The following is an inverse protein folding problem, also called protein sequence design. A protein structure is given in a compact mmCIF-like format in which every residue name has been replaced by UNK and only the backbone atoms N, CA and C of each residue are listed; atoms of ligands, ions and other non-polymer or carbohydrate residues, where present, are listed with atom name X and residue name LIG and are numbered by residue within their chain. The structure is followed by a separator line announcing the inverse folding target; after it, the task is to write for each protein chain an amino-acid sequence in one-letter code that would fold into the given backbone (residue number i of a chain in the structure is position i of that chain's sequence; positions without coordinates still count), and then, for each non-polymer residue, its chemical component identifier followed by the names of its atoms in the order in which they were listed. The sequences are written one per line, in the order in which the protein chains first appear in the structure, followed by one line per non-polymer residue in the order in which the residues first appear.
data_IF_897674902407
#
_entry.id   IF_897674902407
#
_cell.length_a   1.000
_cell.length_b   1.000
_cell.length_c   1.000
_cell.angle_alpha   90.00
_cell.angle_beta   90.00
_cell.angle_gamma   90.00
#
_symmetry.space_group_name_H-M   'P 1'
#
loop_
_entity.id
_entity.type
_entity.pdbx_description
1 polymer ?
#
# COMPACT_ATOMS: atom_id res chain seq x y z
N UNK A 1 28.80 -0.70 -5.49
CA UNK A 1 27.83 -0.66 -4.60
C UNK A 1 26.61 -1.40 -4.89
N UNK A 2 26.36 -2.23 -4.14
CA UNK A 2 24.86 -3.60 -4.34
C UNK A 2 24.03 -2.48 -3.47
N UNK A 3 22.64 -2.42 -4.16
CA UNK A 3 21.71 -1.53 -3.26
C UNK A 3 21.07 -3.23 -2.85
N UNK A 4 20.64 -3.55 -1.79
CA UNK A 4 20.10 -4.33 -1.43
C UNK A 4 18.80 -4.04 -0.35
N UNK A 5 17.32 -4.08 -0.55
CA UNK A 5 15.92 -3.66 -0.13
C UNK A 5 15.61 -5.27 -0.35
N UNK A 6 15.57 -5.04 1.17
CA UNK A 6 14.78 -6.21 1.97
C UNK A 6 13.22 -6.25 1.91
N UNK A 7 13.01 -7.49 0.77
CA UNK A 7 11.82 -7.02 0.25
C UNK A 7 10.55 -7.43 1.47
N UNK A 8 10.59 -7.67 2.94
CA UNK A 8 9.88 -8.45 3.70
C UNK A 8 9.38 -6.48 4.28
N UNK A 9 10.48 -5.76 4.41
CA UNK A 9 10.32 -4.07 5.04
C UNK A 9 9.39 -3.85 3.66
N UNK A 10 9.26 -3.80 2.84
CA UNK A 10 9.00 -3.54 1.65
C UNK A 10 7.42 -3.55 1.74
N UNK A 11 7.18 -5.12 2.02
CA UNK A 11 5.70 -5.37 2.24
C UNK A 11 5.29 -4.99 3.19
N UNK A 12 5.82 -4.99 4.52
CA UNK A 12 5.66 -4.06 5.70
C UNK A 12 4.96 -2.83 5.49
N UNK A 13 5.53 -1.66 4.70
CA UNK A 13 5.26 -0.56 4.54
C UNK A 13 4.37 -0.70 3.16
N UNK A 14 4.07 -1.66 2.44
CA UNK A 14 2.93 -1.83 1.38
C UNK A 14 1.69 -2.18 2.26
N UNK A 15 1.32 -2.59 3.45
CA UNK A 15 0.30 -3.10 3.90
C UNK A 15 0.09 -2.19 4.95
N UNK A 16 1.02 -1.06 5.43
CA UNK A 16 0.60 -0.04 6.32
C UNK A 16 0.03 0.74 5.15
N UNK A 17 0.52 1.13 4.16
CA UNK A 17 -0.69 1.90 3.28
C UNK A 17 -2.07 1.57 2.78
N UNK A 18 -2.23 -0.07 2.58
CA UNK A 18 -3.53 -0.30 2.81
C UNK A 18 -3.92 -0.07 3.76
N UNK A 19 -3.83 -0.15 5.16
CA UNK A 19 -4.16 0.27 6.56
C UNK A 19 -4.78 1.45 6.33
N UNK A 20 -3.60 2.44 6.06
CA UNK A 20 -4.22 3.67 5.54
C UNK A 20 -5.18 4.13 4.81
N UNK A 21 -4.91 3.55 3.74
CA UNK A 21 -6.61 3.77 2.63
C UNK A 21 -7.65 2.73 3.20
N UNK A 22 -7.95 2.00 3.94
CA UNK A 22 -9.13 1.56 5.15
C UNK A 22 -9.42 3.07 5.73
N UNK A 23 -8.81 3.63 6.22
CA UNK A 23 -8.79 4.57 7.25
C UNK A 23 -9.52 5.76 6.70
N UNK A 24 -8.79 6.10 5.75
CA UNK A 24 -9.36 7.32 4.81
C UNK A 24 -10.52 7.31 4.08
N UNK A 25 -10.84 5.62 3.68
CA UNK A 25 -12.15 5.39 2.95
C UNK A 25 -13.36 5.43 4.33
N UNK A 26 -12.65 5.00 5.36
CA UNK A 26 -13.52 5.34 6.68
C UNK A 26 -14.39 6.53 6.69
N UNK A 27 -13.18 7.83 6.86
CA UNK A 27 -13.18 8.96 6.94
C UNK A 27 -14.15 9.90 6.05
N UNK A 28 -14.28 9.36 4.79
CA UNK A 28 -14.52 9.91 3.23
C UNK A 28 -16.19 9.15 3.79
N UNK A 29 -16.32 7.89 4.16
CA UNK A 29 -17.98 7.25 4.39
C UNK A 29 -18.32 8.35 5.47
N UNK A 30 -17.76 8.59 6.81
CA UNK A 30 -18.51 9.27 7.95
C UNK A 30 -19.00 10.60 7.22
N UNK A 31 -18.14 11.44 6.20
CA UNK A 31 -18.01 12.68 5.97
C UNK A 31 -19.58 12.91 5.27
N UNK A 32 -19.60 11.69 4.23
CA UNK A 32 -20.72 11.42 3.00
C UNK A 32 -21.79 11.14 4.03
N UNK A 33 -22.13 10.45 5.15
CA UNK A 33 -23.33 10.09 5.79
C UNK A 33 -23.83 11.34 6.49
N UNK A 34 -22.57 11.98 7.18
CA UNK A 34 -22.86 13.06 8.44
C UNK A 34 -22.73 14.91 8.00
N UNK A 35 -21.56 14.79 6.96
CA UNK A 35 -21.57 15.85 6.23
C UNK A 35 -22.66 16.85 6.02
N UNK A 36 -23.73 16.50 5.28
CA UNK A 36 -24.72 17.36 4.66
C UNK A 36 -25.59 17.42 5.72
N UNK A 37 -26.22 18.98 5.36
CA UNK A 37 -27.45 19.45 6.29
C UNK A 37 -28.61 19.68 5.53
N UNK A 38 -29.36 18.92 6.59
CA UNK A 38 -30.75 18.40 6.04
C UNK A 38 -31.58 19.80 5.69
N UNK A 39 -32.00 19.34 4.63
CA UNK A 39 -33.11 20.72 4.10
C UNK A 39 -34.12 21.72 5.36
N UNK A 40 -34.17 20.50 6.27
CA UNK A 40 -34.84 21.58 7.98
C UNK A 40 -34.03 22.31 9.10
N UNK A 41 -32.60 22.09 8.46
CA UNK A 41 -31.70 22.94 9.42
C UNK A 41 -30.83 24.41 8.70
N UNK A 42 -31.81 24.20 7.55
CA UNK A 42 -30.95 25.17 6.43
C UNK A 42 -31.76 26.75 6.67
N UNK A 43 -32.09 27.49 7.77
CA UNK A 43 -32.10 28.24 8.06
C UNK A 43 -31.61 29.50 8.33
N UNK A 44 -31.03 30.46 8.94
CA UNK A 44 -30.04 31.23 8.76
C UNK A 44 -28.68 30.61 8.52
N UNK A 45 -28.50 29.24 8.73
CA UNK A 45 -27.34 28.14 7.79
C UNK A 45 -27.23 28.41 6.37
N UNK A 46 -28.48 28.38 5.67
CA UNK A 46 -29.00 28.25 4.58
C UNK A 46 -27.76 29.28 3.50
N UNK A 47 -27.77 30.41 4.10
CA UNK A 47 -26.91 31.50 3.36
C UNK A 47 -25.11 30.81 3.04
N UNK A 48 -24.84 29.90 4.33
CA UNK A 48 -23.51 29.20 4.03
C UNK A 48 -23.94 27.86 3.75
N UNK A 49 -25.09 27.29 3.04
CA UNK A 49 -24.85 25.77 2.70
C UNK A 49 -24.40 25.69 1.38
N UNK A 50 -24.24 26.94 0.40
CA UNK A 50 -23.83 26.80 -0.44
C UNK A 50 -21.80 26.81 -0.83
N UNK A 51 -21.58 27.69 0.37
CA UNK A 51 -19.94 27.08 0.87
C UNK A 51 -19.24 25.96 1.18
N UNK A 52 -20.32 25.49 2.53
CA UNK A 52 -20.44 24.53 2.75
C UNK A 52 -20.44 23.21 1.78
N UNK A 53 -21.51 23.33 0.55
CA UNK A 53 -20.77 21.77 -0.36
C UNK A 53 -20.02 22.22 -1.07
N UNK A 54 -19.58 23.29 -1.21
CA UNK A 54 -18.11 23.51 -1.86
C UNK A 54 -17.42 23.11 -0.89
N UNK A 55 -16.77 23.14 0.25
CA UNK A 55 -15.98 22.36 1.29
C UNK A 55 -15.87 21.03 0.83
N UNK A 56 -17.51 20.51 1.09
CA UNK A 56 -17.66 19.01 0.80
C UNK A 56 -16.76 18.19 -0.15
N UNK A 57 -17.41 19.09 -1.26
CA UNK A 57 -16.91 19.09 -2.55
C UNK A 57 -15.12 18.46 -3.07
N UNK A 58 -14.82 19.60 -2.04
CA UNK A 58 -12.90 19.80 -2.05
C UNK A 58 -12.68 18.90 -1.30
N UNK A 59 -13.43 18.48 -0.34
CA UNK A 59 -13.06 17.73 0.92
C UNK A 59 -12.74 16.33 -0.04
N UNK A 60 -13.84 15.74 -0.60
CA UNK A 60 -14.30 14.56 -1.41
C UNK A 60 -13.04 14.22 -2.17
N UNK A 61 -12.92 15.16 -3.30
CA UNK A 61 -12.11 15.42 -4.24
C UNK A 61 -10.60 15.25 -3.63
N UNK A 62 -9.98 15.65 -2.37
CA UNK A 62 -9.11 15.50 -1.72
C UNK A 62 -9.00 13.82 -1.02
N UNK A 63 -9.71 13.33 -0.79
CA UNK A 63 -10.26 12.02 -0.13
C UNK A 63 -9.42 11.16 -1.82
N UNK A 64 -10.33 11.79 -2.67
CA UNK A 64 -10.16 10.62 -3.69
C UNK A 64 -9.03 10.22 -4.53
N UNK A 65 -7.82 11.58 -4.12
CA UNK A 65 -6.83 11.60 -4.16
C UNK A 65 -6.02 10.86 -3.55
N UNK A 66 -6.11 11.05 -2.17
CA UNK A 66 -5.32 10.11 -0.99
C UNK A 66 -5.62 9.01 -1.82
N UNK A 67 -6.77 8.28 -1.67
CA UNK A 67 -7.21 7.25 -1.84
C UNK A 67 -6.93 6.50 -3.13
N UNK A 68 -6.56 7.31 -4.28
CA UNK A 68 -5.44 6.76 -4.93
C UNK A 68 -3.96 6.83 -5.24
N UNK A 69 -3.12 7.85 -4.34
CA UNK A 69 -2.19 7.65 -3.97
C UNK A 69 -2.04 6.10 -3.01
N UNK A 70 -2.34 6.16 -2.12
CA UNK A 70 -2.43 5.26 -1.02
C UNK A 70 -2.27 3.66 -2.10
N UNK A 71 -3.55 3.45 -2.58
CA UNK A 71 -3.43 2.27 -3.11
C UNK A 71 -2.52 1.81 -4.29
N UNK A 72 -2.08 3.26 -5.14
CA UNK A 72 -1.13 2.60 -6.04
C UNK A 72 0.22 2.49 -5.74
N UNK A 73 0.58 3.66 -4.66
CA UNK A 73 1.87 2.95 -4.17
C UNK A 73 1.76 1.91 -3.07
N UNK A 74 0.58 1.44 -3.00
CA UNK A 74 1.00 0.03 -2.37
C UNK A 74 1.20 -1.42 -3.27
N UNK A 75 0.28 -1.41 -4.11
CA UNK A 75 0.41 -1.77 -5.27
C UNK A 75 1.84 -1.92 -5.69
N UNK A 76 2.00 -0.70 -6.35
CA UNK A 76 3.90 -0.40 -6.89
C UNK A 76 5.24 -1.19 -5.97
N UNK A 77 4.99 -0.86 -4.58
CA UNK A 77 5.28 -1.71 -3.94
C UNK A 77 5.11 -2.91 -3.80
N UNK A 78 4.56 -3.73 -3.74
CA UNK A 78 4.12 -5.38 -3.44
C UNK A 78 4.82 -5.76 -5.19
N UNK A 79 4.65 -4.85 -6.02
CA UNK A 79 5.32 -5.13 -7.13
C UNK A 79 7.03 -5.68 -6.81
N UNK A 80 7.42 -4.32 -6.80
CA UNK A 80 8.67 -4.18 -6.68
C UNK A 80 9.46 -5.29 -5.60
N UNK A 81 7.88 -5.54 -4.47
CA UNK A 81 8.89 -6.53 -3.40
C UNK A 81 8.98 -8.00 -4.07
N UNK A 82 8.15 -8.26 -5.05
CA UNK A 82 8.15 -9.56 -5.38
C UNK A 82 9.45 -9.55 -7.05
N UNK A 83 9.37 -8.52 -7.10
CA UNK A 83 10.54 -8.59 -8.65
C UNK A 83 12.17 -8.43 -7.25
N UNK A 84 12.05 -8.24 -6.58
CA UNK A 84 13.53 -8.22 -5.37
C UNK A 84 13.39 -9.90 -4.73
N UNK A 85 12.62 -10.60 -4.46
CA UNK A 85 11.92 -11.93 -4.24
C UNK A 85 13.23 -12.96 -5.14
N UNK A 86 12.27 -12.97 -6.54
CA UNK A 86 12.41 -13.34 -7.74
C UNK A 86 14.19 -13.33 -8.25
N UNK A 87 14.77 -12.08 -7.99
CA UNK A 87 16.12 -11.60 -8.10
C UNK A 87 16.90 -11.99 -7.03
N UNK A 88 16.44 -12.45 -5.76
CA UNK A 88 17.15 -12.98 -4.62
C UNK A 88 17.12 -14.34 -4.64
N UNK A 89 16.08 -15.12 -5.36
CA UNK A 89 15.85 -16.53 -5.60
C UNK A 89 16.76 -16.91 -7.01
N UNK A 90 16.98 -16.27 -7.78
CA UNK A 90 17.53 -16.27 -9.27
C UNK A 90 19.10 -16.35 -9.01
N UNK A 91 19.84 -15.13 -8.12
CA UNK A 91 21.13 -15.14 -7.59
C UNK A 91 21.20 -16.21 -6.66
N UNK A 92 20.46 -17.11 -5.86
CA UNK A 92 20.70 -17.96 -4.77
C UNK A 92 21.17 -19.47 -5.83
N UNK A 93 20.29 -19.54 -6.91
CA UNK A 93 20.33 -20.42 -7.82
C UNK A 93 21.53 -20.43 -8.22
N UNK A 94 21.89 -19.45 -9.11
CA UNK A 94 23.66 -19.54 -9.96
C UNK A 94 24.26 -19.67 -8.58
N UNK A 95 24.47 -18.94 -7.36
CA UNK A 95 24.48 -19.80 -6.62
C UNK A 95 25.15 -20.90 -5.91
N UNK A 96 24.61 -21.34 -6.15
CA UNK A 96 24.07 -23.03 -5.75
C UNK A 96 24.81 -23.67 -7.18
N UNK A 97 24.55 -23.47 -8.24
CA UNK A 97 24.70 -23.91 -9.62
C UNK A 97 26.87 -24.00 -9.66
N UNK A 98 26.80 -22.56 -9.11
CA UNK A 98 28.54 -22.80 -8.61
C UNK A 98 29.33 -23.54 -8.07
N UNK A 99 28.50 -24.25 -7.11
CA UNK A 99 29.21 -25.32 -6.19
C UNK A 99 29.61 -26.15 -7.10
N UNK A 100 31.08 -26.74 -6.74
CA UNK A 100 30.99 -28.19 -7.72
C UNK A 100 30.57 -28.86 -6.49
N UNK A 101 30.22 -30.26 -7.40
CA UNK A 101 29.99 -31.48 -6.93
C UNK A 101 31.25 -32.26 -5.99
N UNK A 102 30.69 -32.24 -4.84
CA UNK A 102 31.67 -32.91 -3.83
C UNK A 102 30.85 -34.28 -3.96
N UNK A 103 32.40 -35.35 -3.81
CA UNK A 103 31.58 -36.66 -3.66
C UNK A 103 31.63 -36.95 -2.18
N UNK A 104 30.40 -37.66 -2.01
CA UNK A 104 29.92 -38.24 -0.94
C UNK A 104 31.25 -39.16 -0.29
N UNK A 105 31.23 -39.13 1.16
CA UNK A 105 31.98 -40.08 1.67
C UNK A 105 31.53 -41.29 1.55
N UNK A 106 31.83 -42.19 1.04
CA UNK A 106 31.76 -43.76 0.41
C UNK A 106 31.79 -44.41 2.13
N UNK A 107 30.61 -45.11 2.94
CA UNK A 107 31.10 -45.25 4.38
C UNK A 107 32.55 -46.28 4.15
N UNK A 108 33.65 -46.29 4.69
CA UNK A 108 34.32 -47.56 4.80
C UNK A 108 33.52 -48.41 6.03
N UNK A 109 33.66 -49.53 5.49
CA UNK A 109 33.23 -51.03 5.94
C UNK A 109 34.10 -51.28 6.02
N UNK A 110 34.46 -51.60 7.89
CA UNK A 110 35.89 -52.27 8.56
C UNK A 110 34.63 -54.10 8.34
#
# INVERSE_FOLDING_TARGET
MTFRADSSGIRVFAAELRESYSEVELAKNYLHRHGDFGFHQAGVIGLLAGQHRGFLAQLEELHNQLLTILWRSGEALTEVAVDYDDTDKASAVRADAAYPAVPRPVPSRD
#
